data_IF_929631916904
#
_entry.id   IF_929631916904
#
_cell.length_a   1.000
_cell.length_b   1.000
_cell.length_c   1.000
_cell.angle_alpha   90.00
_cell.angle_beta   90.00
_cell.angle_gamma   90.00
#
_symmetry.space_group_name_H-M   'P 1'
#
loop_
_entity.id
_entity.type
_entity.pdbx_description
1 polymer ?
#
# COMPACT_ATOMS: atom_id res chain seq x y z
N UNK A 1 5.27 -29.37 7.47
CA UNK A 1 3.89 -29.08 6.26
C UNK A 1 3.93 -27.75 5.49
N UNK A 2 4.08 -27.40 4.51
CA UNK A 2 4.81 -25.97 3.91
C UNK A 2 3.56 -25.25 3.91
N UNK A 3 2.15 -25.64 4.52
CA UNK A 3 1.18 -24.75 4.21
C UNK A 3 1.18 -23.55 4.92
N UNK A 4 2.37 -22.64 6.08
CA UNK A 4 2.01 -22.02 6.90
C UNK A 4 2.61 -20.85 6.17
N UNK A 5 3.96 -21.45 5.61
CA UNK A 5 4.71 -20.51 5.00
C UNK A 5 4.04 -20.10 3.50
N UNK A 6 3.26 -20.87 3.02
CA UNK A 6 2.25 -21.10 1.84
C UNK A 6 1.47 -19.97 2.34
N UNK A 7 0.58 -19.59 3.50
CA UNK A 7 -0.58 -19.05 3.88
C UNK A 7 -0.02 -17.83 4.14
N UNK A 8 1.29 -17.27 4.60
CA UNK A 8 2.09 -16.20 4.89
C UNK A 8 2.49 -15.59 3.51
N UNK A 9 2.65 -16.34 2.93
CA UNK A 9 2.65 -16.07 1.07
C UNK A 9 1.68 -15.09 0.87
N UNK A 10 0.60 -15.85 1.14
CA UNK A 10 -0.43 -15.89 -0.34
C UNK A 10 -0.93 -14.25 1.29
N UNK A 11 -0.82 -14.12 1.88
CA UNK A 11 -0.86 -12.73 2.56
C UNK A 11 -0.34 -11.86 2.11
N UNK A 12 0.77 -12.30 1.64
CA UNK A 12 1.68 -11.10 1.60
C UNK A 12 1.18 -10.85 -0.13
N UNK A 13 1.17 -11.35 -0.88
CA UNK A 13 0.84 -11.15 -2.21
C UNK A 13 -0.68 -10.48 -1.98
N UNK A 14 -1.62 -10.78 -0.93
CA UNK A 14 -2.92 -10.15 -0.99
C UNK A 14 -2.63 -8.22 -0.63
N UNK A 15 -1.34 -8.22 0.46
CA UNK A 15 -1.23 -7.15 0.80
C UNK A 15 -0.24 -6.31 -0.46
N UNK A 16 0.05 -7.11 -1.44
CA UNK A 16 0.73 -6.27 -2.56
C UNK A 16 -0.71 -5.73 -3.50
N UNK A 17 -1.32 -6.79 -3.69
CA UNK A 17 -2.37 -6.08 -4.89
C UNK A 17 -3.56 -5.03 -3.95
N UNK A 18 -3.83 -5.31 -2.49
CA UNK A 18 -4.56 -4.44 -1.61
C UNK A 18 -4.05 -2.62 -1.82
N UNK A 19 -2.48 -2.92 -1.48
CA UNK A 19 -1.69 -1.47 -1.36
C UNK A 19 -1.24 -1.14 -2.65
N UNK A 20 -1.17 -1.82 -3.69
CA UNK A 20 -0.93 -0.83 -5.10
C UNK A 20 -2.83 -0.44 -5.84
N UNK A 21 -3.59 -1.26 -5.43
CA UNK A 21 -4.92 -1.18 -5.84
C UNK A 21 -5.08 0.57 -5.02
N UNK A 22 -5.30 0.34 -3.95
CA UNK A 22 -5.88 1.34 -2.76
C UNK A 22 -4.84 2.70 -3.55
N UNK A 23 -3.81 2.99 -3.51
CA UNK A 23 -3.08 4.02 -4.28
C UNK A 23 -3.30 4.26 -5.51
N UNK A 24 -4.06 3.52 -6.38
CA UNK A 24 -4.38 3.97 -7.85
C UNK A 24 -5.65 5.17 -7.76
N UNK A 25 -6.79 4.18 -7.10
CA UNK A 25 -8.19 4.66 -6.04
C UNK A 25 -8.18 6.95 -5.77
N UNK A 26 -6.79 6.57 -5.27
CA UNK A 26 -6.79 7.34 -4.08
C UNK A 26 -6.15 8.78 -5.08
N UNK A 27 -5.49 8.79 -5.87
CA UNK A 27 -4.78 9.58 -6.76
C UNK A 27 -6.13 10.66 -7.37
N UNK A 28 -7.22 10.14 -7.89
CA UNK A 28 -8.18 11.06 -7.95
C UNK A 28 -9.02 11.87 -6.72
N UNK A 29 -8.57 11.11 -6.10
CA UNK A 29 -9.23 11.75 -4.74
C UNK A 29 -8.04 13.04 -3.61
N UNK A 30 -6.83 12.51 -3.83
CA UNK A 30 -6.05 13.41 -3.23
C UNK A 30 -6.10 14.23 -4.39
N UNK A 31 -5.94 14.06 -5.59
CA UNK A 31 -6.59 15.44 -6.71
C UNK A 31 -7.22 16.51 -6.20
N UNK A 32 -8.48 15.96 -6.37
CA UNK A 32 -9.50 17.16 -5.40
C UNK A 32 -9.32 17.38 -4.23
N UNK A 33 -9.14 16.68 -3.09
CA UNK A 33 -8.75 17.29 -1.93
C UNK A 33 -7.69 17.80 -1.15
N UNK A 34 -6.16 17.91 -2.55
CA UNK A 34 -5.29 19.04 -2.46
C UNK A 34 -5.57 19.65 -3.29
N UNK A 35 -6.60 19.81 -3.94
CA UNK A 35 -6.98 21.08 -4.85
C UNK A 35 -5.56 20.89 -6.13
N UNK A 36 -4.94 19.52 -6.75
CA UNK A 36 -3.70 19.33 -7.28
C UNK A 36 -3.87 19.65 -8.95
N UNK A 37 -2.78 20.14 -9.23
CA UNK A 37 -3.06 20.41 -10.93
C UNK A 37 -2.92 18.90 -11.22
N UNK A 38 -3.02 18.72 -12.53
CA UNK A 38 -2.87 17.33 -13.65
C UNK A 38 -1.71 16.75 -13.41
N UNK A 39 -0.45 18.14 -13.73
CA UNK A 39 0.96 16.92 -13.53
C UNK A 39 1.26 16.94 -11.83
N UNK A 40 0.63 17.37 -10.65
CA UNK A 40 0.85 16.91 -9.56
C UNK A 40 0.25 15.90 -9.33
N UNK A 41 -0.94 15.18 -10.07
CA UNK A 41 -1.51 14.48 -9.33
C UNK A 41 -0.41 12.87 -10.14
N UNK A 42 -0.10 12.99 -11.14
CA UNK A 42 0.88 12.12 -11.75
C UNK A 42 2.05 11.45 -11.14
N UNK A 43 2.67 12.89 -10.26
CA UNK A 43 3.80 12.83 -9.33
C UNK A 43 3.11 12.05 -8.05
N UNK A 44 1.86 11.94 -7.59
CA UNK A 44 1.63 10.85 -7.16
C UNK A 44 1.67 9.30 -7.27
N UNK A 45 1.33 9.03 -8.28
CA UNK A 45 1.66 7.84 -8.94
C UNK A 45 3.09 7.46 -8.75
N UNK A 46 3.56 8.44 -9.54
CA UNK A 46 5.58 8.47 -9.56
C UNK A 46 6.14 8.23 -8.39
N UNK A 47 5.89 8.86 -7.20
CA UNK A 47 6.13 8.60 -5.83
C UNK A 47 6.14 7.60 -5.08
N UNK A 48 5.28 6.72 -5.97
CA UNK A 48 5.17 5.09 -5.39
C UNK A 48 5.99 4.31 -6.06
N UNK A 49 5.97 4.47 -7.61
CA UNK A 49 6.33 3.43 -8.29
C UNK A 49 7.92 3.91 -9.02
N UNK A 50 8.24 4.97 -8.61
CA UNK A 50 9.82 4.91 -8.71
C UNK A 50 10.56 4.54 -7.45
N UNK A 51 9.65 4.30 -6.26
CA UNK A 51 10.43 3.71 -5.02
C UNK A 51 10.53 2.31 -5.26
N UNK A 52 10.22 1.66 -6.06
CA UNK A 52 10.16 0.13 -6.49
C UNK A 52 11.33 0.22 -7.31
N UNK A 53 11.56 1.20 -8.40
CA UNK A 53 12.75 1.13 -9.32
C UNK A 53 14.21 1.49 -8.47
N UNK A 54 13.85 2.80 -7.97
CA UNK A 54 15.15 3.28 -6.69
C UNK A 54 15.54 2.04 -5.93
N UNK A 55 14.52 1.61 -5.12
CA UNK A 55 14.83 0.96 -4.10
C UNK A 55 15.07 -0.82 -4.23
N UNK A 56 14.70 -1.14 -5.51
CA UNK A 56 15.06 -2.73 -6.02
C UNK A 56 16.69 -2.77 -5.68
N UNK A 57 17.59 -2.49 -5.68
CA UNK A 57 18.91 -2.99 -5.59
C UNK A 57 19.24 -2.64 -4.03
N UNK A 58 19.07 -1.74 -3.60
CA UNK A 58 19.42 -1.37 -2.28
C UNK A 58 18.39 -2.34 -1.30
N UNK A 59 17.14 -2.71 -1.57
CA UNK A 59 16.14 -3.69 -1.34
C UNK A 59 16.70 -5.24 -0.83
N UNK A 60 17.55 -5.66 -2.37
CA UNK A 60 18.29 -6.69 -2.29
C UNK A 60 19.61 -6.86 -1.59
N UNK A 61 20.38 -6.09 -1.77
CA UNK A 61 21.62 -5.66 -0.79
C UNK A 61 21.14 -5.58 1.07
N UNK A 62 20.13 -4.86 1.20
CA UNK A 62 19.63 -5.28 2.74
C UNK A 62 19.54 -6.44 2.88
N UNK A 63 18.79 -7.44 2.47
CA UNK A 63 18.15 -8.71 1.77
C UNK A 63 19.42 -9.39 2.54
N UNK A 64 20.58 -9.55 1.30
CA UNK A 64 21.28 -10.11 2.03
C UNK A 64 22.32 -9.89 3.08
N UNK A 65 21.80 -9.06 3.59
CA UNK A 65 22.49 -8.59 4.86
C UNK A 65 22.20 -9.21 6.12
N UNK A 66 20.88 -8.62 6.03
CA UNK A 66 19.46 -9.15 7.47
C UNK A 66 18.71 -10.63 6.91
N UNK A 67 18.76 -11.06 6.21
CA UNK A 67 18.56 -12.46 5.92
C UNK A 67 16.44 -12.14 5.62
N UNK A 68 15.56 -12.74 4.66
CA UNK A 68 14.57 -12.87 4.49
C UNK A 68 13.73 -12.65 5.34
N UNK A 69 13.64 -13.17 6.44
CA UNK A 69 12.69 -12.97 7.77
C UNK A 69 12.48 -11.62 8.28
N UNK A 70 14.09 -11.29 8.32
CA UNK A 70 14.36 -9.79 8.95
C UNK A 70 13.83 -8.39 8.04
N UNK A 71 13.82 -9.55 6.32
CA UNK A 71 13.85 -8.31 5.38
C UNK A 71 12.24 -7.54 5.78
N UNK A 72 11.07 -9.14 5.83
CA UNK A 72 9.63 -8.78 5.42
C UNK A 72 9.47 -8.31 6.87
N UNK A 73 9.99 -8.16 7.69
CA UNK A 73 9.79 -7.47 8.94
C UNK A 73 10.17 -5.90 8.48
N UNK A 74 11.07 -5.49 8.45
CA UNK A 74 11.69 -4.16 7.91
C UNK A 74 10.51 -3.75 6.69
N UNK A 75 10.04 -4.48 5.96
CA UNK A 75 9.67 -3.74 4.55
C UNK A 75 8.16 -3.73 5.26
N UNK A 76 7.41 -4.09 5.96
CA UNK A 76 6.00 -4.20 6.74
C UNK A 76 6.42 -2.94 7.94
N UNK A 77 7.09 -2.86 8.43
CA UNK A 77 7.44 -1.49 9.17
C UNK A 77 7.56 -0.35 8.24
N UNK A 78 8.44 -0.41 7.31
CA UNK A 78 8.13 0.67 6.75
C UNK A 78 6.76 0.84 6.05
N UNK A 79 6.22 0.11 5.41
CA UNK A 79 5.07 0.54 5.01
C UNK A 79 3.96 1.05 5.86
N UNK A 80 4.25 0.30 7.49
CA UNK A 80 3.43 1.05 8.85
C UNK A 80 3.96 2.69 8.74
N UNK A 81 5.03 2.93 8.71
CA UNK A 81 5.87 3.92 8.91
C UNK A 81 4.73 4.94 7.65
N UNK A 82 4.96 4.71 6.37
CA UNK A 82 4.46 5.05 5.52
C UNK A 82 3.25 5.74 5.38
N UNK A 83 2.08 4.72 5.88
CA UNK A 83 0.87 4.76 5.75
C UNK A 83 -0.10 5.36 7.39
N UNK A 84 1.36 6.01 8.56
CA UNK A 84 0.60 6.44 9.66
C UNK A 84 1.08 8.15 9.59
N UNK A 85 2.14 8.44 7.96
CA UNK A 85 2.34 9.55 7.57
C UNK A 85 1.08 10.33 7.01
N UNK A 86 -0.07 9.25 6.45
CA UNK A 86 -1.24 10.08 6.02
C UNK A 86 -1.60 10.53 7.08
N UNK A 87 -1.85 10.50 8.11
CA UNK A 87 -2.84 11.22 9.49
C UNK A 87 -2.19 12.67 9.52
N UNK A 88 -0.86 12.71 9.62
CA UNK A 88 -0.55 14.35 9.60
C UNK A 88 -0.56 14.92 8.51
N UNK A 89 -0.23 14.29 7.09
CA UNK A 89 -0.43 14.61 5.86
C UNK A 89 -2.10 15.37 5.51
N UNK A 90 -2.93 14.59 6.30
CA UNK A 90 -4.50 14.81 6.09
C UNK A 90 -4.89 15.88 6.59
N UNK A 91 -4.47 16.00 8.04
CA UNK A 91 -4.75 17.42 8.98
C UNK A 91 -4.00 18.65 8.47
N UNK A 92 -2.54 18.53 7.40
CA UNK A 92 -2.35 19.57 7.80
C UNK A 92 -2.26 19.94 5.50
N UNK A 93 -3.36 18.91 5.37
CA UNK A 93 -3.70 19.13 4.04
C UNK A 93 -1.77 18.67 2.77
N UNK A 94 -0.45 18.91 3.46
CA UNK A 94 0.57 19.13 2.89
C UNK A 94 1.06 17.59 2.11
N UNK A 95 0.41 18.27 0.90
CA UNK A 95 1.39 17.36 -0.36
C UNK A 95 2.46 16.64 -0.39
N UNK A 96 3.49 17.47 0.04
CA UNK A 96 4.63 16.77 0.35
C UNK A 96 4.55 15.95 1.54
N UNK A 97 4.26 15.97 2.11
CA UNK A 97 4.14 14.39 3.48
C UNK A 97 3.25 13.12 2.66
N UNK A 98 2.03 13.49 2.18
CA UNK A 98 1.81 12.39 1.14
C UNK A 98 2.60 11.78 0.10
N UNK A 99 3.65 12.31 -0.55
CA UNK A 99 4.56 11.80 -1.41
C UNK A 99 5.18 11.28 -0.69
N UNK A 100 5.98 12.08 0.51
CA UNK A 100 6.54 11.05 1.76
C UNK A 100 6.34 9.46 1.60
N UNK A 101 4.83 9.88 2.07
CA UNK A 101 4.24 8.29 2.08
C UNK A 101 4.41 7.58 1.57
N UNK A 102 3.80 7.75 0.60
CA UNK A 102 3.92 7.14 -0.74
C UNK A 102 5.56 6.34 -0.75
N UNK A 103 6.15 7.10 -0.94
CA UNK A 103 7.17 6.48 -1.42
C UNK A 103 7.96 5.85 -0.38
N UNK A 104 7.63 5.86 0.88
CA UNK A 104 8.19 4.98 1.86
C UNK A 104 7.38 3.92 1.75
N UNK A 105 6.20 3.29 1.50
CA UNK A 105 5.09 2.44 1.67
C UNK A 105 5.18 1.62 0.23
N UNK A 106 6.30 2.32 -1.14
CA UNK A 106 6.21 1.73 -1.99
C UNK A 106 8.09 0.93 -2.23
N UNK A 107 8.61 1.88 -0.99
CA UNK A 107 10.31 1.58 -0.23
C UNK A 107 9.80 -0.15 0.09
N UNK A 108 9.01 -0.06 1.11
CA UNK A 108 8.98 -1.33 1.78
C UNK A 108 8.28 -2.40 1.30
N UNK A 109 7.18 -2.40 0.27
CA UNK A 109 6.53 -3.04 -0.79
C UNK A 109 8.03 -3.83 -1.76
N UNK A 110 8.82 -2.87 -2.38
CA UNK A 110 10.08 -3.77 -2.68
C UNK A 110 10.95 -4.45 -2.25
N UNK A 111 11.15 -4.11 -0.98
CA UNK A 111 11.58 -5.17 0.05
C UNK A 111 11.01 -6.61 -0.04
N UNK A 112 9.44 -6.01 -0.06
CA UNK A 112 8.67 -7.29 0.57
C UNK A 112 8.77 -8.14 -0.70
N UNK A 113 8.43 -7.74 -1.88
CA UNK A 113 8.69 -8.42 -2.80
C UNK A 113 9.81 -8.84 -3.27
N UNK A 114 10.87 -8.28 -3.04
CA UNK A 114 12.57 -8.78 -3.24
C UNK A 114 12.53 -10.21 -2.54
N UNK A 115 11.83 -10.36 -1.57
CA UNK A 115 12.03 -11.83 -0.56
C UNK A 115 10.98 -12.96 -1.19
N UNK A 116 9.12 -12.22 -1.42
CA UNK A 116 8.34 -13.08 -1.48
C UNK A 116 8.82 -14.10 -3.06
N UNK A 117 9.04 -13.16 -3.80
CA UNK A 117 9.02 -13.66 -5.25
C UNK A 117 9.91 -14.84 -5.08
N UNK A 118 10.61 -14.66 -4.75
CA UNK A 118 12.13 -16.03 -5.21
C UNK A 118 11.42 -17.12 -4.20
N UNK A 119 11.03 -16.68 -2.68
CA UNK A 119 10.67 -17.07 -1.98
C UNK A 119 9.21 -18.61 -2.10
N UNK A 120 8.26 -18.14 -2.94
CA UNK A 120 7.30 -18.84 -3.44
C UNK A 120 7.95 -19.91 -4.82
N UNK A 121 8.85 -19.95 -5.01
CA UNK A 121 9.81 -20.70 -6.14
C UNK A 121 9.96 -22.07 -5.64
N UNK A 122 11.01 -21.82 -4.47
CA UNK A 122 12.06 -22.73 -3.32
C UNK A 122 11.26 -23.54 -2.30
N UNK A 123 9.75 -22.79 -1.72
CA UNK A 123 8.65 -23.21 -0.98
C UNK A 123 8.46 -24.93 -1.05
N UNK A 124 8.76 -25.55 -2.51
CA UNK A 124 8.70 -26.91 -2.44
C UNK A 124 9.00 -27.13 -4.07
N UNK A 125 8.88 -28.75 -4.48
CA UNK A 125 9.88 -28.86 -5.72
C UNK A 125 9.48 -27.86 -6.97
N UNK A 126 9.93 -27.50 -7.53
CA UNK A 126 10.02 -27.01 -8.74
C UNK A 126 9.16 -27.33 -9.77
N UNK A 127 9.24 -28.54 -9.92
CA UNK A 127 7.92 -29.03 -10.92
C UNK A 127 6.63 -28.03 -10.48
N UNK A 128 6.32 -28.04 -9.58
CA UNK A 128 5.48 -27.41 -9.30
C UNK A 128 5.47 -25.61 -8.86
N UNK A 129 6.35 -24.89 -9.19
CA UNK A 129 6.67 -23.45 -8.90
C UNK A 129 5.70 -23.06 -9.69
N UNK A 130 5.47 -22.80 -11.09
CA UNK A 130 4.16 -22.36 -11.49
C UNK A 130 3.05 -22.21 -11.33
N UNK A 131 2.75 -22.90 -10.53
CA UNK A 131 1.18 -23.67 -10.13
C UNK A 131 1.10 -22.40 -8.68
N UNK A 132 2.28 -22.41 -7.90
CA UNK A 132 2.32 -21.70 -6.18
C UNK A 132 2.27 -20.23 -7.14
N UNK A 133 3.23 -20.04 -7.85
CA UNK A 133 3.39 -18.73 -8.19
C UNK A 133 1.85 -17.86 -9.05
N UNK A 134 1.13 -18.56 -9.48
CA UNK A 134 -0.25 -18.78 -10.15
C UNK A 134 -1.21 -18.55 -9.02
N UNK A 135 -0.89 -18.90 -7.75
CA UNK A 135 -1.65 -18.89 -6.38
C UNK A 135 -1.54 -17.78 -6.39
N UNK A 136 -0.19 -17.32 -6.02
CA UNK A 136 0.24 -16.18 -5.49
C UNK A 136 -0.19 -14.56 -6.06
N UNK A 137 -0.14 -15.20 -7.81
CA UNK A 137 -0.79 -14.29 -8.25
C UNK A 137 -2.05 -14.05 -7.96
N UNK A 138 -3.27 -15.03 -7.98
CA UNK A 138 -4.75 -15.30 -7.53
C UNK A 138 -4.84 -14.17 -6.41
N UNK A 139 -3.91 -14.11 -5.22
CA UNK A 139 -4.70 -13.70 -3.99
C UNK A 139 -4.23 -12.36 -4.53
N UNK A 140 -3.01 -11.74 -4.86
CA UNK A 140 -2.85 -10.15 -5.48
C UNK A 140 -4.02 -9.92 -5.95
N UNK A 141 -4.67 -10.74 -7.06
CA UNK A 141 -6.00 -10.44 -7.77
C UNK A 141 -7.03 -10.04 -7.80
N UNK A 142 -7.24 -11.02 -6.57
CA UNK A 142 -8.53 -10.70 -5.60
C UNK A 142 -8.38 -9.64 -4.77
N UNK A 143 -7.48 -9.04 -4.21
CA UNK A 143 -7.22 -8.17 -3.04
C UNK A 143 -7.13 -6.82 -4.16
N UNK A 144 -7.16 -6.80 -5.44
CA UNK A 144 -7.36 -5.79 -6.38
C UNK A 144 -8.95 -5.86 -6.54
N UNK A 145 -9.77 -7.17 -6.49
CA UNK A 145 -11.44 -6.50 -6.81
C UNK A 145 -11.85 -5.99 -5.46
N UNK A 146 -11.16 -6.43 -4.26
CA UNK A 146 -12.03 -6.50 -2.78
C UNK A 146 -11.27 -4.55 -2.83
N UNK A 147 -9.83 -4.11 -2.70
CA UNK A 147 -9.76 -2.92 -2.43
C UNK A 147 -10.30 -1.77 -2.82
N UNK A 148 -10.82 -1.43 -3.99
CA UNK A 148 -12.08 -0.66 -4.26
C UNK A 148 -13.26 -0.96 -3.57
N UNK A 149 -13.76 -1.97 -3.74
CA UNK A 149 -15.34 -1.81 -2.28
C UNK A 149 -15.08 -1.93 -1.62
N UNK A 150 -13.57 -2.13 -0.63
CA UNK A 150 -13.71 -1.68 0.91
C UNK A 150 -13.80 -0.34 0.62
N UNK A 151 -12.57 0.28 -0.34
CA UNK A 151 -12.32 1.77 -0.36
C UNK A 151 -13.84 2.82 -0.38
N UNK A 152 -14.83 2.29 -1.61
CA UNK A 152 -15.52 2.83 -1.92
C UNK A 152 -16.79 2.46 -0.27
N UNK A 153 -16.87 1.85 0.15
CA UNK A 153 -17.77 1.86 1.32
C UNK A 153 -17.49 2.23 2.15
N UNK A 154 -15.71 2.67 2.62
CA UNK A 154 -15.84 3.22 4.12
C UNK A 154 -15.70 4.63 3.43
N UNK A 155 -15.10 5.03 2.39
CA UNK A 155 -14.68 6.44 2.04
C UNK A 155 -15.94 7.26 0.87
N UNK A 156 -16.95 6.86 0.24
CA UNK A 156 -17.66 7.18 -0.02
C UNK A 156 -19.17 7.35 0.33
N UNK A 157 -19.73 8.08 0.01
CA UNK A 157 -21.20 8.70 0.67
C UNK A 157 -22.29 9.10 -0.38
N UNK A 158 -22.96 8.86 -0.40
CA UNK A 158 -24.04 8.69 -1.50
C UNK A 158 -24.34 10.20 -2.03
N UNK A 159 -23.99 11.12 -1.18
CA UNK A 159 -24.24 12.52 -1.45
C UNK A 159 -22.43 13.38 -2.27
N UNK A 160 -21.33 12.29 -2.38
CA UNK A 160 -20.40 12.41 -2.80
C UNK A 160 -20.33 12.96 -4.46
N UNK A 161 -20.88 12.53 -5.24
CA UNK A 161 -21.31 12.96 -6.38
C UNK A 161 -21.30 14.25 -6.54
N UNK A 162 -22.43 15.03 -5.66
CA UNK A 162 -23.04 16.25 -5.90
C UNK A 162 -21.77 17.23 -5.05
N UNK A 163 -20.99 16.68 -4.05
CA UNK A 163 -20.01 17.49 -3.90
C UNK A 163 -18.61 17.73 -4.39
N UNK A 164 -18.59 16.42 -5.46
CA UNK A 164 -17.98 16.38 -6.04
C UNK A 164 -17.63 17.33 -7.87
N UNK A 165 -19.09 17.60 -7.51
CA UNK A 165 -19.77 18.49 -9.13
C UNK A 165 -19.50 20.02 -8.22
N UNK A 166 -20.22 20.27 -6.89
CA UNK A 166 -19.97 21.83 -6.27
C UNK A 166 -18.40 22.18 -6.14
N UNK A 167 -17.95 21.41 -5.93
CA UNK A 167 -16.13 21.54 -6.08
C UNK A 167 -15.62 21.54 -7.47
N UNK A 168 -15.88 20.84 -8.33
CA UNK A 168 -15.72 21.27 -9.52
C UNK A 168 -16.48 22.33 -10.34
N UNK A 169 -17.49 23.06 -9.90
CA UNK A 169 -18.12 24.45 -10.50
C UNK A 169 -17.71 25.64 -9.79
N UNK A 170 -16.78 25.38 -8.65
CA UNK A 170 -16.59 26.64 -8.17
C UNK A 170 -17.70 27.34 -7.44
N UNK A 171 -19.00 26.91 -7.31
CA UNK A 171 -20.06 27.04 -6.77
C UNK A 171 -20.16 27.55 -5.06
N UNK A 172 -18.83 27.44 -5.11
CA UNK A 172 -18.63 27.21 -3.42
C UNK A 172 -17.47 27.78 -3.13
N UNK A 173 -17.01 28.65 -2.55
CA UNK A 173 -15.36 29.56 -2.27
C UNK A 173 -15.18 30.00 -0.75
N UNK A 174 -14.15 30.04 -0.63
CA UNK A 174 -13.51 30.35 1.06
C UNK A 174 -13.77 29.43 1.83
N UNK A 175 -14.21 29.84 3.23
CA UNK A 175 -13.92 29.10 4.48
C UNK A 175 -14.90 27.51 4.12
N UNK A 176 -16.46 28.24 3.20
CA UNK A 176 -16.67 26.82 3.37
C UNK A 176 -16.38 25.22 2.18
N UNK A 177 -15.32 26.32 1.28
CA UNK A 177 -14.59 25.43 0.43
C UNK A 177 -13.49 23.92 0.98
N UNK A 178 -12.99 25.04 2.05
CA UNK A 178 -12.21 24.76 2.88
C UNK A 178 -12.21 23.28 3.44
N UNK A 179 -14.00 23.89 4.63
CA UNK A 179 -14.16 22.80 5.48
C UNK A 179 -14.45 21.44 4.88
N UNK A 180 -15.22 21.23 3.33
CA UNK A 180 -15.66 20.40 2.62
C UNK A 180 -13.99 19.60 2.10
N UNK A 181 -13.22 20.49 2.14
CA UNK A 181 -11.88 19.21 1.20
C UNK A 181 -11.28 19.10 2.58
N UNK A 182 -11.55 20.18 3.90
CA UNK A 182 -10.80 19.70 4.80
C UNK A 182 -11.76 17.65 4.97
N UNK A 183 -13.13 17.99 5.23
CA UNK A 183 -13.53 16.97 5.62
C UNK A 183 -13.31 15.38 4.38
N UNK A 184 -13.04 16.10 3.40
CA UNK A 184 -13.00 14.94 2.25
C UNK A 184 -11.91 14.17 2.82
N UNK A 185 -10.36 14.92 2.91
CA UNK A 185 -9.02 14.48 3.23
C UNK A 185 -8.99 13.22 3.93
N UNK A 186 -9.92 14.19 5.16
CA UNK A 186 -9.75 13.31 6.74
C UNK A 186 -10.39 11.97 6.80
N UNK A 187 -11.45 11.61 5.36
CA UNK A 187 -12.23 10.12 5.16
C UNK A 187 -11.28 9.33 4.52
N UNK A 188 -9.98 9.47 4.28
CA UNK A 188 -9.18 8.99 4.02
C UNK A 188 -7.87 8.36 4.97
N UNK A 189 -7.67 9.12 6.61
CA UNK A 189 -7.34 8.70 7.40
C UNK A 189 -7.92 7.33 8.05
N UNK A 190 -9.19 7.21 7.83
CA UNK A 190 -10.00 5.51 8.29
C UNK A 190 -9.41 4.65 7.36
N UNK A 191 -9.16 4.36 6.44
CA UNK A 191 -8.66 3.09 5.75
C UNK A 191 -7.52 3.11 5.58
N UNK A 192 -6.76 4.32 6.09
CA UNK A 192 -5.02 4.10 6.09
C UNK A 192 -4.56 3.89 7.86
N UNK A 193 -5.46 4.21 8.09
CA UNK A 193 -5.57 3.26 9.79
C UNK A 193 -5.54 1.97 9.89
N UNK A 194 -6.82 1.79 9.88
CA UNK A 194 -6.78 0.33 8.89
C UNK A 194 -6.04 -0.21 8.85
N UNK A 195 -5.56 -0.10 7.79
CA UNK A 195 -4.15 -0.96 6.68
C UNK A 195 -2.71 -0.69 7.83
N UNK A 196 -2.48 0.37 8.08
CA UNK A 196 -1.41 0.23 9.25
C UNK A 196 -1.20 -0.41 10.39
N UNK A 197 -3.02 -0.79 11.00
CA UNK A 197 -2.89 -1.36 12.02
C UNK A 197 -2.93 -2.75 11.88
N UNK A 198 -3.39 -3.46 9.88
CA UNK A 198 -3.26 -4.55 9.28
C UNK A 198 -1.86 -4.96 9.53
N UNK A 199 -1.04 -3.89 8.89
CA UNK A 199 0.26 -4.24 8.63
C UNK A 199 0.92 -4.71 9.75
N UNK A 200 1.03 -3.79 11.13
CA UNK A 200 1.39 -3.76 11.86
C UNK A 200 1.47 -5.59 12.74
N UNK A 201 -0.29 -5.60 12.99
CA UNK A 201 -0.09 -7.26 13.38
C UNK A 201 0.18 -7.93 12.73
N UNK A 202 0.14 -7.72 11.32
CA UNK A 202 0.73 -8.79 10.47
C UNK A 202 2.36 -9.40 10.63
N UNK A 203 3.08 -7.94 10.87
CA UNK A 203 4.29 -7.64 11.14
C UNK A 203 4.76 -8.20 12.59
N UNK A 204 3.95 -7.97 13.44
CA UNK A 204 4.25 -8.66 14.41
C UNK A 204 4.19 -10.05 14.23
N UNK A 205 3.18 -10.80 14.12
CA UNK A 205 2.74 -12.13 13.58
C UNK A 205 3.80 -12.54 13.06
N UNK A 206 4.45 -12.26 11.85
CA UNK A 206 6.05 -12.81 11.16
C UNK A 206 6.87 -13.37 12.09
N UNK A 207 6.90 -12.01 12.84
CA UNK A 207 7.87 -12.78 13.95
C UNK A 207 7.95 -13.60 15.05
N UNK A 208 7.10 -14.05 15.08
CA UNK A 208 6.85 -15.50 15.72
C UNK A 208 7.04 -16.57 14.81
N UNK A 209 6.54 -16.69 13.92
CA UNK A 209 6.64 -17.59 12.60
C UNK A 209 7.75 -17.90 12.68
N UNK A 210 8.22 -19.23 12.31
CA UNK A 210 9.76 -19.76 12.10
C UNK A 210 9.30 -20.15 10.42
N UNK A 211 10.38 -19.26 9.82
CA UNK A 211 10.54 -19.16 8.48
C UNK A 211 11.69 -20.35 8.36
N UNK A 212 11.30 -21.52 7.01
CA UNK A 212 12.49 -22.19 6.39
C UNK A 212 13.45 -21.34 5.69
N UNK A 213 14.52 -21.12 6.70
CA UNK A 213 16.06 -21.03 6.19
C UNK A 213 16.41 -20.90 4.42
N UNK A 214 16.36 -19.72 3.38
CA UNK A 214 16.78 -19.71 2.13
C UNK A 214 18.39 -20.40 2.10
N UNK A 215 19.26 -20.33 3.57
CA UNK A 215 20.45 -20.67 3.02
C UNK A 215 21.29 -21.91 2.55
N UNK A 216 20.35 -22.99 2.11
CA UNK A 216 20.79 -24.07 1.26
C UNK A 216 20.75 -23.90 -0.33
#
# INVERSE_FOLDING_TARGET
SNLLPMLMLGTLFFIFGLVSWVNSILIPYFKVACELTHTQSYLVALAFYIAYLVMSIPAAKLIGRIGPKRGIIAGLWLMVAGTVLFVPAAYTRAYPVFLTGLFTIGTGLSILQTVANPYVTILGPIESAARRISIMGLCNKIAGIIAPLLFAAVILKSTDSELFEVLKSNSVAGAEKDLLLDELIRRGIVPYSILSLFLFLFGCAIHFIRLPDLSN
#
